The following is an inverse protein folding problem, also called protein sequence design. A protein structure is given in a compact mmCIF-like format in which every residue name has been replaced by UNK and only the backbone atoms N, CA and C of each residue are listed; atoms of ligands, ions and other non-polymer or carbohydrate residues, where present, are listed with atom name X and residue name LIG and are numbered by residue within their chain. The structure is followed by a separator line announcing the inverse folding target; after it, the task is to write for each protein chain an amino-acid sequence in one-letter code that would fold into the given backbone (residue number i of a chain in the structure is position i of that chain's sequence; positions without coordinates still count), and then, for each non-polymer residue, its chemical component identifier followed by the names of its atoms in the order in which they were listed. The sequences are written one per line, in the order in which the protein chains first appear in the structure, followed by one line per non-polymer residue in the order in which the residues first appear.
data_IF_071792586439
#
_entry.id   IF_071792586439
#
_cell.length_a   1.000
_cell.length_b   1.000
_cell.length_c   1.000
_cell.angle_alpha   90.00
_cell.angle_beta   90.00
_cell.angle_gamma   90.00
#
_symmetry.space_group_name_H-M   'P 1'
#
loop_
_entity.id
_entity.type
_entity.pdbx_description
1 polymer ?
#
# COMPACT_ATOMS: atom_id res chain seq x y z
N UNK A 1 42.07 46.72 -37.28
CA UNK A 1 42.98 47.30 -36.51
C UNK A 1 43.33 46.93 -35.12
N UNK A 2 44.13 46.14 -35.15
CA UNK A 2 44.97 46.20 -33.59
C UNK A 2 46.04 47.19 -32.83
N UNK A 3 45.74 47.31 -31.48
CA UNK A 3 46.97 48.30 -30.97
C UNK A 3 47.64 47.48 -29.79
N UNK A 4 48.39 47.11 -29.52
CA UNK A 4 49.00 46.46 -28.77
C UNK A 4 49.74 47.18 -27.29
N UNK A 5 50.59 46.82 -26.35
CA UNK A 5 51.77 47.38 -25.81
C UNK A 5 51.12 47.69 -24.09
N UNK A 6 51.69 47.52 -23.01
CA UNK A 6 52.85 46.72 -23.18
C UNK A 6 52.77 46.34 -21.17
N UNK A 7 52.91 45.29 -20.64
CA UNK A 7 53.86 45.11 -19.71
C UNK A 7 53.63 45.23 -18.58
N UNK A 8 53.53 44.73 -16.92
CA UNK A 8 55.13 44.65 -16.27
C UNK A 8 54.57 43.33 -15.59
N UNK A 9 55.58 42.39 -15.48
CA UNK A 9 55.63 41.54 -14.20
C UNK A 9 55.71 41.47 -13.23
N UNK A 10 55.14 40.53 -12.40
CA UNK A 10 55.65 40.15 -11.03
C UNK A 10 55.71 38.90 -10.85
N UNK A 11 57.08 38.39 -11.14
CA UNK A 11 57.36 36.72 -10.88
C UNK A 11 57.24 36.30 -9.11
N UNK A 12 56.71 35.28 -8.70
CA UNK A 12 56.60 34.65 -7.08
C UNK A 12 56.64 33.19 -7.65
N UNK A 13 57.92 32.46 -7.55
CA UNK A 13 57.71 30.54 -7.90
C UNK A 13 57.72 30.95 -5.79
N UNK A 14 56.88 29.75 -5.25
CA UNK A 14 56.86 29.16 -4.67
C UNK A 14 56.49 27.77 -5.13
N UNK A 15 57.39 26.78 -4.47
CA UNK A 15 57.04 25.41 -4.62
C UNK A 15 56.28 24.80 -3.83
N UNK A 16 55.97 23.47 -4.02
CA UNK A 16 56.10 22.29 -2.58
C UNK A 16 54.39 22.35 -1.96
N UNK A 17 53.60 21.51 -2.27
CA UNK A 17 53.35 20.61 -1.52
C UNK A 17 51.99 19.85 -2.27
N UNK A 18 52.71 18.56 -2.74
CA UNK A 18 51.49 17.62 -3.35
C UNK A 18 51.25 16.93 -1.92
N UNK A 19 49.95 16.86 -1.53
CA UNK A 19 49.23 16.33 -0.33
C UNK A 19 48.51 15.11 -1.24
N UNK A 20 48.83 14.15 -1.54
CA UNK A 20 47.81 13.24 -1.75
C UNK A 20 47.37 12.66 -0.47
N UNK A 21 46.08 13.55 0.10
CA UNK A 21 45.40 12.35 1.24
C UNK A 21 44.77 11.86 0.11
N UNK A 22 45.29 10.17 -0.06
CA UNK A 22 44.35 9.07 -0.51
C UNK A 22 43.03 8.88 0.71
N UNK A 23 42.46 9.32 0.22
CA UNK A 23 40.76 9.08 1.30
C UNK A 23 40.70 7.95 0.38
N UNK A 24 41.46 6.50 0.77
CA UNK A 24 40.72 5.19 1.00
C UNK A 24 38.88 5.12 1.68
N UNK A 25 38.18 5.58 1.05
CA UNK A 25 37.13 5.47 1.48
C UNK A 25 36.72 3.84 1.11
N UNK A 26 37.07 3.35 2.33
CA UNK A 26 36.36 1.97 2.90
C UNK A 26 35.02 1.83 2.46
N UNK A 27 34.42 1.44 1.33
CA UNK A 27 33.00 1.58 1.00
C UNK A 27 32.65 0.14 2.20
N UNK A 28 32.84 0.02 3.16
CA UNK A 28 31.81 -0.38 3.88
C UNK A 28 30.64 -0.11 3.49
N UNK A 29 29.86 -1.39 2.93
CA UNK A 29 28.28 -1.21 2.55
C UNK A 29 27.67 -1.38 3.50
N UNK A 30 27.37 -0.16 4.21
CA UNK A 30 25.74 0.08 4.88
C UNK A 30 24.53 -0.34 3.89
N UNK A 31 24.27 -1.72 3.86
CA UNK A 31 22.82 -1.61 3.50
C UNK A 31 22.09 -0.49 4.64
N UNK A 32 21.31 0.57 3.76
CA UNK A 32 20.17 1.21 4.00
C UNK A 32 20.34 0.47 5.28
N UNK A 33 19.85 1.57 6.64
CA UNK A 33 19.02 0.99 8.10
C UNK A 33 17.65 1.38 7.76
N UNK A 34 17.04 -0.23 7.60
CA UNK A 34 15.36 -0.04 7.56
C UNK A 34 15.03 0.74 8.26
N UNK A 35 13.77 2.02 8.07
CA UNK A 35 13.50 2.90 8.29
C UNK A 35 12.29 2.57 9.65
N UNK A 36 12.47 3.42 10.84
CA UNK A 36 11.65 3.56 11.95
C UNK A 36 11.06 4.41 12.34
N UNK A 37 10.04 4.53 13.45
CA UNK A 37 9.69 5.19 14.60
C UNK A 37 8.50 6.21 12.96
N UNK A 38 8.65 7.48 13.09
CA UNK A 38 8.14 8.49 12.25
C UNK A 38 8.60 8.63 10.66
N UNK A 39 9.34 7.85 10.64
CA UNK A 39 9.90 7.67 8.80
C UNK A 39 9.28 6.31 8.03
N UNK A 40 9.05 5.04 9.38
CA UNK A 40 8.73 4.21 9.15
C UNK A 40 7.27 4.57 9.07
N UNK A 41 6.43 5.41 9.84
CA UNK A 41 4.85 5.35 9.73
C UNK A 41 4.37 6.32 8.24
N UNK A 42 5.78 7.08 8.38
CA UNK A 42 5.06 8.07 6.76
C UNK A 42 5.65 7.34 5.94
N UNK A 43 6.07 6.38 5.60
CA UNK A 43 6.57 5.37 4.58
C UNK A 43 5.23 4.37 4.29
N UNK A 44 4.46 3.76 5.80
CA UNK A 44 3.78 2.98 5.83
C UNK A 44 2.36 3.55 5.71
N UNK A 45 1.95 5.05 5.55
CA UNK A 45 1.02 5.82 5.71
C UNK A 45 0.73 6.02 4.38
N UNK A 46 1.95 6.11 3.16
CA UNK A 46 2.13 6.64 1.79
C UNK A 46 1.69 5.54 1.34
N UNK A 47 2.15 4.27 1.15
CA UNK A 47 1.83 2.76 0.37
C UNK A 47 0.16 2.43 0.69
N UNK A 48 -0.10 2.30 1.87
CA UNK A 48 -1.44 1.86 2.19
C UNK A 48 -1.85 3.12 1.83
N UNK A 49 -1.82 4.19 1.84
CA UNK A 49 -3.27 5.44 0.46
C UNK A 49 -3.06 4.92 -0.96
N UNK A 50 -1.96 4.81 -1.14
CA UNK A 50 -1.66 4.61 -2.42
C UNK A 50 -1.73 2.96 -3.11
N UNK A 51 -2.01 2.15 -2.37
CA UNK A 51 -2.70 1.15 -2.74
C UNK A 51 -4.13 1.65 -2.45
N UNK A 52 -4.73 1.98 -1.31
CA UNK A 52 -6.14 2.10 -1.39
C UNK A 52 -6.80 2.99 -2.52
N UNK A 53 -6.12 4.21 -2.94
CA UNK A 53 -6.58 4.55 -4.09
C UNK A 53 -6.70 3.88 -5.25
N UNK A 54 -5.47 3.21 -5.53
CA UNK A 54 -5.22 2.72 -6.55
C UNK A 54 -6.71 1.30 -7.03
N UNK A 55 -6.63 0.29 -5.66
CA UNK A 55 -7.85 -0.25 -5.44
C UNK A 55 -9.32 0.24 -5.38
N UNK A 56 -9.57 1.12 -4.77
CA UNK A 56 -10.78 1.97 -4.69
C UNK A 56 -11.36 2.48 -6.04
N UNK A 57 -10.22 3.29 -6.85
CA UNK A 57 -10.89 3.39 -8.43
C UNK A 57 -10.92 1.87 -8.87
N UNK A 58 -10.18 0.79 -8.56
CA UNK A 58 -10.49 -0.55 -9.29
C UNK A 58 -12.36 -1.25 -8.33
N UNK A 59 -12.32 -0.55 -7.71
CA UNK A 59 -13.55 -1.43 -7.18
C UNK A 59 -14.46 -0.51 -7.86
N UNK A 60 -14.76 0.97 -7.77
CA UNK A 60 -15.82 1.56 -8.13
C UNK A 60 -15.92 1.58 -9.65
N UNK A 61 -14.97 0.83 -10.75
CA UNK A 61 -15.12 0.63 -12.16
C UNK A 61 -15.97 -0.50 -12.12
N UNK A 62 -15.41 -1.68 -11.53
CA UNK A 62 -16.48 -2.54 -11.12
C UNK A 62 -17.39 -2.69 -10.71
N UNK A 63 -18.21 -1.94 -9.80
CA UNK A 63 -18.91 -1.66 -9.01
C UNK A 63 -19.22 -0.56 -8.21
N UNK A 64 -19.83 0.17 -8.38
CA UNK A 64 -20.13 1.68 -7.48
C UNK A 64 -20.93 1.53 -6.56
N UNK A 65 -21.53 -0.24 -5.80
CA UNK A 65 -21.85 0.06 -5.38
C UNK A 65 -21.09 -0.38 -3.92
N UNK A 66 -21.27 -1.04 -2.70
CA UNK A 66 -20.66 -1.39 -1.12
C UNK A 66 -20.50 -2.24 -1.36
N UNK A 67 -18.97 -2.54 -0.81
CA UNK A 67 -18.36 -3.49 -1.07
C UNK A 67 -17.96 -4.04 0.28
N UNK A 68 -17.99 -5.23 1.22
CA UNK A 68 -17.56 -5.72 2.44
C UNK A 68 -15.77 -5.51 2.41
N UNK A 69 -15.56 -5.02 3.38
CA UNK A 69 -14.08 -5.26 3.89
C UNK A 69 -14.36 -6.35 4.92
N UNK A 70 -14.01 -7.60 4.72
CA UNK A 70 -13.84 -8.73 5.44
C UNK A 70 -13.16 -8.29 6.85
N UNK A 71 -13.64 -8.65 8.01
CA UNK A 71 -13.42 -8.26 9.68
C UNK A 71 -11.74 -8.53 9.39
N UNK A 72 -11.25 -7.47 9.73
CA UNK A 72 -9.47 -7.60 9.77
C UNK A 72 -9.38 -6.96 8.40
N UNK A 73 -9.80 -7.40 7.30
CA UNK A 73 -9.61 -7.32 5.61
C UNK A 73 -9.25 -5.82 5.60
N UNK A 74 -9.19 -4.55 5.92
CA UNK A 74 -9.39 -3.33 5.57
C UNK A 74 -8.28 -3.21 5.32
N UNK A 75 -7.06 -3.60 5.65
CA UNK A 75 -5.61 -3.20 5.05
C UNK A 75 -5.00 -2.53 5.38
N UNK A 76 -5.18 -1.71 6.06
CA UNK A 76 -4.17 -1.06 7.12
C UNK A 76 -3.21 -1.77 7.85
N UNK A 77 -3.62 -3.28 8.41
CA UNK A 77 -2.60 -3.76 9.38
C UNK A 77 -1.36 -4.54 7.94
N UNK A 78 0.00 -3.97 8.59
CA UNK A 78 0.92 -4.32 8.16
C UNK A 78 1.14 -6.48 8.08
N UNK A 79 1.03 -6.94 7.84
CA UNK A 79 2.00 -8.23 7.45
C UNK A 79 3.16 -8.29 7.61
N UNK A 80 4.23 -9.67 7.68
CA UNK A 80 5.33 -9.49 7.63
C UNK A 80 5.63 -10.49 6.07
N UNK A 81 6.77 -9.48 5.36
CA UNK A 81 7.48 -10.49 4.37
C UNK A 81 9.06 -10.66 3.92
N UNK A 82 9.42 -11.33 3.56
CA UNK A 82 10.79 -11.61 3.38
C UNK A 82 11.68 -10.33 2.25
N UNK A 83 12.53 -9.69 3.12
CA UNK A 83 12.77 -8.48 2.91
C UNK A 83 14.26 -8.97 1.76
N UNK A 84 14.45 -7.99 1.10
CA UNK A 84 15.39 -8.55 -0.11
C UNK A 84 16.85 -9.51 0.89
N UNK A 85 17.03 -9.37 1.97
CA UNK A 85 17.77 -10.49 2.73
C UNK A 85 17.58 -11.82 2.99
N UNK A 86 16.04 -11.75 2.84
CA UNK A 86 15.53 -13.28 3.21
C UNK A 86 15.22 -12.96 4.59
N UNK A 87 15.34 -12.37 5.74
CA UNK A 87 14.83 -12.15 6.77
C UNK A 87 13.49 -11.67 6.81
N UNK A 88 12.34 -11.83 7.76
CA UNK A 88 11.18 -11.58 8.19
C UNK A 88 10.99 -10.09 8.64
N UNK A 89 12.38 -8.97 7.89
CA UNK A 89 12.39 -7.78 8.79
C UNK A 89 11.32 -6.72 7.54
N UNK A 90 10.20 -7.31 6.95
CA UNK A 90 10.11 -6.36 5.88
C UNK A 90 8.55 -6.53 6.21
N UNK A 91 7.85 -5.45 5.98
CA UNK A 91 6.34 -5.79 5.89
C UNK A 91 5.49 -5.22 4.52
N UNK A 92 4.33 -5.90 4.50
CA UNK A 92 3.43 -5.53 3.02
C UNK A 92 2.16 -5.16 4.13
N UNK A 93 1.01 -4.66 2.87
CA UNK A 93 -0.05 -4.33 3.34
C UNK A 93 -1.10 -5.21 2.65
N UNK A 94 -2.06 -5.97 3.14
CA UNK A 94 -2.88 -7.03 2.34
C UNK A 94 -4.32 -6.16 2.75
N UNK A 95 -4.96 -5.83 1.45
CA UNK A 95 -6.38 -5.43 0.39
C UNK A 95 -7.09 -6.43 0.42
N UNK A 96 -8.39 -6.32 1.17
CA UNK A 96 -9.64 -7.89 0.72
C UNK A 96 -11.20 -6.99 0.77
N UNK A 97 -11.75 -6.78 -0.54
CA UNK A 97 -13.01 -6.40 -0.98
C UNK A 97 -13.86 -7.37 -1.43
N UNK A 98 -15.19 -8.07 -1.10
CA UNK A 98 -16.40 -8.49 -2.08
C UNK A 98 -17.30 -7.65 -1.62
N UNK A 99 -18.17 -7.88 -3.17
CA UNK A 99 -19.25 -7.95 -3.26
C UNK A 99 -19.92 -8.90 -3.79
N UNK A 100 -21.29 -8.96 -3.80
CA UNK A 100 -21.88 -9.83 -4.40
C UNK A 100 -21.99 -9.61 -6.04
N UNK A 101 -21.65 -10.81 -6.88
CA UNK A 101 -22.22 -11.03 -8.40
C UNK A 101 -23.58 -10.75 -8.74
N UNK A 102 -24.57 -10.72 -8.17
CA UNK A 102 -25.86 -10.44 -8.33
C UNK A 102 -26.79 -11.05 -9.65
N UNK A 103 -26.89 -10.10 -10.45
CA UNK A 103 -27.20 -10.25 -12.14
C UNK A 103 -26.48 -10.19 -12.89
N UNK A 104 -24.90 -9.42 -12.52
CA UNK A 104 -23.94 -9.27 -13.36
C UNK A 104 -23.32 -10.36 -13.98
N UNK A 105 -22.48 -10.34 -15.65
CA UNK A 105 -21.73 -10.67 -16.12
C UNK A 105 -20.45 -11.05 -15.99
N UNK A 106 -20.02 -12.16 -15.73
CA UNK A 106 -18.73 -12.50 -15.28
C UNK A 106 -18.02 -11.98 -15.77
N UNK A 107 -17.97 -12.26 -17.32
CA UNK A 107 -17.73 -11.63 -18.54
C UNK A 107 -17.00 -10.12 -18.38
N UNK A 108 -18.14 -9.18 -18.36
CA UNK A 108 -18.54 -7.99 -17.61
C UNK A 108 -17.74 -7.44 -17.34
N UNK A 109 -17.41 -7.80 -15.92
CA UNK A 109 -16.91 -7.36 -14.40
C UNK A 109 -15.55 -7.86 -14.79
N UNK A 110 -14.99 -9.17 -15.51
CA UNK A 110 -13.62 -9.17 -15.95
C UNK A 110 -12.93 -8.21 -17.02
N UNK A 111 -13.48 -7.57 -17.55
CA UNK A 111 -13.53 -6.61 -18.88
C UNK A 111 -13.22 -5.48 -18.18
N UNK A 112 -14.25 -4.93 -17.30
CA UNK A 112 -14.03 -3.47 -16.06
C UNK A 112 -12.91 -3.54 -15.62
N UNK A 113 -12.56 -4.76 -15.14
CA UNK A 113 -11.65 -4.81 -14.25
C UNK A 113 -10.02 -4.89 -14.94
N UNK A 114 -9.95 -5.67 -16.01
CA UNK A 114 -9.02 -4.95 -17.03
C UNK A 114 -8.97 -3.76 -17.29
N UNK A 115 -9.76 -3.14 -17.95
CA UNK A 115 -10.02 -1.43 -18.38
C UNK A 115 -9.77 -0.85 -16.85
N UNK A 116 -9.81 -0.91 -15.70
CA UNK A 116 -9.39 -0.19 -14.56
C UNK A 116 -7.74 -0.70 -14.28
N UNK A 117 -7.72 -1.59 -14.30
CA UNK A 117 -6.31 -1.76 -13.95
C UNK A 117 -5.24 -1.20 -14.98
N UNK A 118 -5.40 -1.39 -16.40
CA UNK A 118 -4.80 -0.16 -17.51
C UNK A 118 -4.96 1.15 -17.23
N UNK A 119 -5.88 1.22 -16.68
CA UNK A 119 -6.04 3.04 -16.70
C UNK A 119 -4.95 3.46 -15.20
N UNK A 120 -4.94 2.61 -14.70
CA UNK A 120 -3.39 2.48 -13.40
C UNK A 120 -2.22 2.28 -13.86
N UNK A 121 -2.30 1.58 -15.04
CA UNK A 121 -0.59 2.01 -15.68
C UNK A 121 -0.26 0.53 -14.89
N UNK A 122 -0.95 -0.31 -14.74
CA UNK A 122 -0.35 -1.79 -14.35
C UNK A 122 -1.00 -2.65 -16.00
N UNK A 123 -0.37 -4.00 -16.11
CA UNK A 123 -0.50 -5.05 -16.92
C UNK A 123 -1.23 -5.99 -16.39
N UNK A 124 -2.25 -6.30 -16.49
CA UNK A 124 -3.73 -7.45 -16.51
C UNK A 124 -3.36 -8.41 -17.26
N UNK A 125 -3.33 -9.81 -16.82
CA UNK A 125 -3.47 -10.82 -17.13
C UNK A 125 -5.28 -11.69 -16.82
N UNK A 126 -5.79 -12.33 -17.49
CA UNK A 126 -7.09 -12.93 -17.41
C UNK A 126 -6.59 -14.52 -17.70
N UNK A 127 -7.26 -15.43 -16.53
CA UNK A 127 -7.46 -16.61 -16.74
C UNK A 127 -8.76 -16.98 -16.06
N UNK A 128 -9.60 -18.00 -16.96
CA UNK A 128 -10.87 -18.61 -16.64
C UNK A 128 -10.41 -19.94 -16.56
N UNK A 129 -11.22 -20.99 -15.28
CA UNK A 129 -10.90 -21.71 -14.30
C UNK A 129 -12.26 -22.59 -14.27
N UNK A 130 -12.14 -23.81 -14.98
CA UNK A 130 -13.86 -24.23 -14.65
C UNK A 130 -14.43 -23.89 -15.97
N UNK A 131 -15.46 -24.37 -16.17
CA UNK A 131 -16.90 -23.79 -16.96
C UNK A 131 -18.46 -23.77 -16.05
N UNK A 132 -19.49 -23.15 -16.42
CA UNK A 132 -20.59 -22.87 -16.62
C UNK A 132 -20.76 -21.90 -14.88
N UNK A 133 -21.72 -23.06 -13.78
CA UNK A 133 -21.79 -22.49 -12.78
C UNK A 133 -20.54 -22.48 -11.65
N UNK A 134 -19.28 -23.25 -12.08
CA UNK A 134 -17.92 -23.76 -11.58
C UNK A 134 -17.31 -22.60 -12.16
N UNK A 135 -17.26 -22.16 -12.98
CA UNK A 135 -15.94 -20.92 -13.82
C UNK A 135 -15.71 -19.74 -12.50
N UNK A 136 -14.87 -19.82 -12.58
CA UNK A 136 -14.20 -18.74 -11.83
C UNK A 136 -13.31 -17.96 -12.88
N UNK A 137 -13.14 -16.70 -12.80
CA UNK A 137 -12.81 -15.31 -13.54
C UNK A 137 -11.69 -15.16 -12.85
N UNK A 138 -10.49 -14.52 -13.04
CA UNK A 138 -9.36 -13.92 -12.64
C UNK A 138 -8.69 -13.37 -13.61
N UNK A 139 -9.28 -12.06 -13.04
CA UNK A 139 -7.62 -10.62 -13.55
C UNK A 139 -7.04 -10.55 -12.33
N UNK A 140 -5.31 -10.51 -12.74
CA UNK A 140 -4.38 -10.43 -12.38
C UNK A 140 -3.22 -9.14 -12.80
N UNK A 141 -3.26 -8.61 -11.90
CA UNK A 141 -2.32 -7.08 -12.41
C UNK A 141 -1.32 -7.02 -11.39
N UNK A 142 -0.15 -6.76 -11.89
CA UNK A 142 1.00 -6.38 -11.07
C UNK A 142 1.43 -4.83 -11.58
N UNK A 143 2.53 -4.43 -10.85
CA UNK A 143 3.29 -2.85 -10.71
C UNK A 143 2.71 -1.80 -9.77
N UNK A 144 3.77 -1.40 -9.13
CA UNK A 144 3.28 -0.18 -8.14
C UNK A 144 1.75 0.27 -8.91
N UNK A 145 1.07 1.17 -7.40
CA UNK A 145 1.28 0.98 -6.12
C UNK A 145 0.98 -0.18 -5.34
N UNK A 146 0.80 -1.24 -5.86
CA UNK A 146 0.56 -2.85 -5.87
C UNK A 146 1.62 -3.48 -6.18
N UNK A 147 1.99 -4.78 -5.27
CA UNK A 147 2.45 -5.60 -5.83
C UNK A 147 1.99 -7.03 -6.47
N UNK A 148 0.64 -7.22 -6.59
CA UNK A 148 0.07 -7.48 -6.92
C UNK A 148 -1.83 -7.90 -6.54
N UNK A 149 -2.47 -7.57 -7.69
CA UNK A 149 -3.66 -7.28 -7.37
C UNK A 149 -4.22 -8.33 -8.42
N UNK A 150 -5.56 -8.88 -7.51
CA UNK A 150 -6.46 -9.79 -8.58
C UNK A 150 -8.10 -9.53 -8.12
N UNK A 151 -8.97 -9.55 -9.74
CA UNK A 151 -10.44 -9.63 -9.38
C UNK A 151 -10.51 -10.75 -9.53
N UNK A 152 -11.50 -11.29 -8.83
CA UNK A 152 -11.79 -13.06 -8.93
C UNK A 152 -13.48 -13.00 -8.75
N UNK A 153 -13.95 -14.02 -9.69
CA UNK A 153 -15.56 -13.48 -10.15
C UNK A 153 -15.47 -15.22 -9.54
N UNK A 154 -16.26 -15.12 -8.64
CA UNK A 154 -16.53 -16.84 -8.10
C UNK A 154 -18.49 -17.13 -8.26
N UNK A 155 -18.75 -17.63 -9.90
CA UNK A 155 -19.73 -17.76 -9.82
C UNK A 155 -20.59 -18.49 -9.21
N UNK A 156 -20.27 -19.73 -8.79
CA UNK A 156 -20.83 -20.65 -7.87
C UNK A 156 -21.19 -19.82 -6.20
N UNK A 157 -20.61 -18.99 -5.92
CA UNK A 157 -20.08 -18.03 -4.47
C UNK A 157 -21.06 -17.18 -4.98
N UNK A 158 -21.53 -16.94 -5.89
CA UNK A 158 -22.37 -15.56 -6.63
C UNK A 158 -21.83 -14.37 -6.05
N UNK A 159 -20.29 -14.03 -6.05
CA UNK A 159 -19.38 -13.27 -5.09
C UNK A 159 -18.19 -12.62 -6.17
N UNK A 160 -17.87 -11.16 -6.01
CA UNK A 160 -16.78 -10.62 -6.75
C UNK A 160 -15.86 -10.55 -5.22
N UNK A 161 -14.23 -10.72 -5.67
CA UNK A 161 -13.53 -10.62 -4.71
C UNK A 161 -12.36 -9.83 -5.31
N UNK A 162 -12.13 -8.88 -4.62
CA UNK A 162 -10.84 -8.06 -5.14
C UNK A 162 -10.26 -8.35 -3.88
N UNK A 163 -8.47 -8.59 -4.40
CA UNK A 163 -7.40 -8.90 -3.07
C UNK A 163 -6.20 -7.72 -3.69
N UNK A 164 -5.50 -7.00 -3.07
CA UNK A 164 -4.34 -6.58 -3.18
C UNK A 164 -3.28 -7.03 -2.40
N UNK A 165 -2.13 -6.63 -2.79
CA UNK A 165 -0.76 -6.73 -1.61
C UNK A 165 -0.33 -5.95 -1.76
N UNK A 166 0.63 -4.86 -1.50
CA UNK A 166 1.70 -4.20 -1.83
C UNK A 166 3.00 -4.98 -1.96
N UNK A 167 3.98 -4.25 -2.88
CA UNK A 167 5.26 -4.83 -2.43
C UNK A 167 5.79 -4.92 -0.93
N UNK A 168 6.80 -5.82 -0.88
CA UNK A 168 7.50 -6.02 0.49
C UNK A 168 8.02 -4.69 0.69
N UNK A 169 8.18 -3.96 1.73
CA UNK A 169 8.78 -2.59 1.82
C UNK A 169 9.76 -3.09 3.13
N UNK A 170 11.18 -2.24 3.52
CA UNK A 170 11.76 -2.25 4.41
C UNK A 170 11.38 -2.21 6.24
N UNK A 171 10.92 -2.88 6.81
CA UNK A 171 10.62 -1.75 8.31
C UNK A 171 10.03 -3.43 9.04
N UNK A 172 9.59 -2.87 10.60
CA UNK A 172 9.32 -3.84 11.37
C UNK A 172 7.52 -4.02 11.42
N UNK A 173 6.34 -5.04 10.71
CA UNK A 173 5.79 -4.49 10.62
C UNK A 173 4.82 -4.58 11.86
N UNK A 174 5.85 -4.83 13.05
CA UNK A 174 5.42 -4.75 14.87
C UNK A 174 5.21 -3.47 14.84
N UNK A 175 5.92 -2.74 14.72
CA UNK A 175 6.79 -1.34 15.07
C UNK A 175 5.70 -0.67 14.78
N UNK A 176 5.27 -0.74 13.18
CA UNK A 176 4.31 -0.17 12.38
C UNK A 176 3.08 0.05 12.91
N UNK A 177 2.40 -1.23 13.19
CA UNK A 177 1.06 -1.55 13.67
C UNK A 177 1.07 -1.23 14.92
N UNK A 178 2.07 -1.04 15.90
CA UNK A 178 1.83 -0.37 17.11
C UNK A 178 1.52 0.91 16.95
N UNK A 179 2.00 2.06 16.28
CA UNK A 179 1.55 2.73 15.61
C UNK A 179 0.61 3.77 14.86
N UNK A 180 0.00 2.46 14.04
CA UNK A 180 -1.37 2.48 13.35
C UNK A 180 -2.37 2.12 14.63
N UNK A 181 -2.26 1.64 15.24
CA UNK A 181 -3.35 1.57 15.67
C UNK A 181 -3.20 2.09 17.85
N UNK A 182 -2.06 2.94 17.60
CA UNK A 182 -2.00 3.27 19.21
C UNK A 182 -2.16 2.33 20.19
N UNK A 183 -1.08 1.14 20.17
CA UNK A 183 -0.98 0.21 20.49
C UNK A 183 0.29 -0.65 20.59
N UNK A 184 1.13 -0.48 21.68
CA UNK A 184 2.84 -0.64 21.49
C UNK A 184 3.38 -1.56 21.30
N UNK A 185 2.27 -2.25 22.23
CA UNK A 185 2.48 -4.14 23.05
C UNK A 185 2.14 -4.78 21.74
N UNK A 186 0.25 -3.90 21.51
CA UNK A 186 -0.25 -5.63 20.48
C UNK A 186 -1.55 -5.91 21.30
N UNK A 187 -1.29 -5.87 22.54
CA UNK A 187 -1.58 -6.51 23.71
C UNK A 187 -3.26 -6.24 23.82
N UNK A 188 -3.91 -5.51 22.96
CA UNK A 188 -5.16 -5.22 24.40
C UNK A 188 -6.25 -4.81 23.08
N UNK A 189 -6.24 -4.38 21.89
CA UNK A 189 -7.62 -3.80 21.44
C UNK A 189 -7.40 -4.44 20.91
N UNK A 190 -9.47 -4.59 20.06
CA UNK A 190 -9.61 -5.52 18.66
C UNK A 190 -10.06 -4.54 17.77
N UNK A 191 -8.59 -4.32 17.62
CA UNK A 191 -8.20 -3.16 16.31
C UNK A 191 -8.99 -3.40 15.01
N UNK A 192 -9.39 -4.97 14.40
CA UNK A 192 -9.95 -5.60 13.57
C UNK A 192 -11.67 -5.11 13.84
N UNK A 193 -12.25 -4.21 15.18
CA UNK A 193 -13.27 -3.78 15.47
C UNK A 193 -13.43 -2.26 14.92
N UNK A 194 -12.38 -1.59 15.08
CA UNK A 194 -12.23 -0.09 14.38
C UNK A 194 -11.83 0.21 13.03
N UNK A 195 -11.51 -0.63 12.07
CA UNK A 195 -10.88 -0.66 10.59
C UNK A 195 -12.93 -0.86 10.38
N UNK A 196 -13.14 0.01 9.11
CA UNK A 196 -14.03 -0.29 8.11
C UNK A 196 -14.87 -1.26 8.06
N UNK A 197 -15.92 -1.72 7.84
CA UNK A 197 -16.89 -2.59 7.55
C UNK A 197 -16.72 -2.72 5.96
N UNK A 198 -17.36 -1.65 5.65
CA UNK A 198 -17.79 -1.64 4.08
C UNK A 198 -16.99 -0.43 3.64
N UNK A 199 -17.32 -0.13 2.48
CA UNK A 199 -16.37 0.67 1.68
C UNK A 199 -17.23 0.70 -0.02
N UNK A 200 -17.15 2.33 -0.46
CA UNK A 200 -18.20 2.56 -1.62
C UNK A 200 -18.06 3.57 -1.75
N UNK A 201 -18.68 4.95 -2.62
CA UNK A 201 -18.15 5.74 -3.42
C UNK A 201 -17.43 6.87 -2.62
N UNK A 202 -18.10 7.36 -1.11
CA UNK A 202 -18.35 8.20 -0.27
C UNK A 202 -16.99 8.13 0.64
N UNK A 203 -16.60 7.00 0.59
CA UNK A 203 -15.39 6.40 1.46
C UNK A 203 -13.93 7.44 1.47
N UNK A 204 -13.14 6.81 2.65
CA UNK A 204 -11.73 7.92 2.29
C UNK A 204 -10.58 7.06 3.11
N UNK A 205 -9.58 7.10 2.68
CA UNK A 205 -8.85 6.13 3.70
C UNK A 205 -8.07 6.05 4.89
N UNK A 206 -8.15 5.48 5.48
CA UNK A 206 -7.54 5.74 7.25
C UNK A 206 -6.56 5.04 7.61
N UNK A 207 -5.60 5.46 7.98
CA UNK A 207 -4.34 4.91 8.22
C UNK A 207 -3.88 5.08 9.92
N UNK A 208 -5.11 5.59 11.20
CA UNK A 208 -4.54 5.66 12.20
C UNK A 208 -6.27 5.01 13.00
N UNK A 209 -6.19 4.42 13.87
CA UNK A 209 -7.19 3.73 14.82
C UNK A 209 -6.77 4.03 16.28
N UNK A 210 -7.15 4.89 16.31
CA UNK A 210 -6.54 5.11 18.36
C UNK A 210 -7.76 3.82 18.99
N UNK A 211 -7.09 3.53 20.42
CA UNK A 211 -7.65 2.99 21.07
C UNK A 211 -9.48 3.67 21.15
N UNK A 212 -9.75 4.94 21.37
CA UNK A 212 -11.18 5.23 21.70
C UNK A 212 -11.79 5.60 20.02
N UNK A 213 -10.97 4.72 19.02
CA UNK A 213 -11.95 5.27 18.11
C UNK A 213 -13.17 4.82 17.82
N UNK A 214 -14.07 4.84 16.96
CA UNK A 214 -15.08 4.51 16.43
C UNK A 214 -15.23 2.82 16.20
N UNK A 215 -16.62 2.15 16.58
CA UNK A 215 -16.74 0.41 16.46
C UNK A 215 -17.29 0.52 14.90
N UNK A 216 -16.94 -0.63 13.91
CA UNK A 216 -17.30 -0.90 13.16
C UNK A 216 -18.33 -1.98 12.65
N UNK A 217 -17.71 -2.95 13.51
CA UNK A 217 -18.11 -4.22 14.04
C UNK A 217 -17.85 -4.28 15.52
N UNK A 218 -19.09 -5.29 15.73
CA UNK A 218 -19.89 -5.84 17.18
C UNK A 218 -19.01 -7.21 17.64
N UNK A 219 -18.75 -7.12 18.97
CA UNK A 219 -17.93 -8.53 19.08
C UNK A 219 -18.06 -9.50 18.77
N UNK A 220 -19.91 -9.76 18.30
CA UNK A 220 -20.02 -11.49 17.25
C UNK A 220 -19.33 -11.10 16.12
N UNK A 221 -18.81 -10.43 15.12
CA UNK A 221 -18.26 -10.13 13.92
C UNK A 221 -19.27 -9.52 12.84
N UNK A 222 -20.57 -8.97 13.54
CA UNK A 222 -21.81 -8.40 12.34
C UNK A 222 -20.75 -6.31 12.67
N UNK A 223 -21.46 -6.32 11.78
CA UNK A 223 -21.43 -4.64 11.15
C UNK A 223 -21.84 -4.43 12.06
N UNK A 224 -21.53 -2.87 12.51
CA UNK A 224 -22.48 -1.81 13.55
C UNK A 224 -23.44 -1.11 12.24
N UNK A 225 -24.76 -0.88 12.85
CA UNK A 225 -25.54 -0.11 11.65
C UNK A 225 -26.23 0.97 12.61
N UNK A 226 -26.09 2.12 11.72
CA UNK A 226 -25.60 2.13 10.73
C UNK A 226 -24.06 2.46 10.70
N UNK A 227 -23.29 2.29 9.90
CA UNK A 227 -21.70 2.19 10.14
C UNK A 227 -21.43 3.72 10.55
N UNK A 228 -20.27 4.00 10.73
CA UNK A 228 -19.75 5.09 11.48
C UNK A 228 -19.37 5.95 10.24
N UNK A 229 -20.00 7.20 9.94
CA UNK A 229 -19.11 7.76 8.69
C UNK A 229 -18.04 8.79 9.35
N UNK A 230 -17.37 8.46 8.56
CA UNK A 230 -15.48 9.29 8.50
C UNK A 230 -15.74 10.27 7.34
N UNK A 231 -15.38 11.74 7.69
CA UNK A 231 -15.61 12.14 6.70
C UNK A 231 -13.90 12.86 6.31
N UNK A 232 -13.43 13.27 7.66
CA UNK A 232 -12.08 13.13 7.50
C UNK A 232 -11.37 12.06 8.69
N UNK A 233 -10.02 11.74 7.93
CA UNK A 233 -9.20 10.59 8.91
C UNK A 233 -8.92 11.22 10.08
N UNK A 234 -8.89 10.10 11.25
CA UNK A 234 -8.55 10.81 12.36
C UNK A 234 -6.84 10.80 12.44
N UNK A 235 -6.85 11.48 12.86
CA UNK A 235 -4.88 12.22 12.97
C UNK A 235 -4.00 11.38 14.01
N UNK A 236 -2.96 11.18 13.73
CA UNK A 236 -2.10 10.87 14.97
C UNK A 236 -2.08 12.26 16.10
N UNK A 237 -1.75 12.12 17.12
CA UNK A 237 -1.30 12.85 18.23
C UNK A 237 0.36 13.09 18.56
N UNK A 238 0.66 14.05 17.99
CA UNK A 238 2.16 14.20 17.91
C UNK A 238 2.73 14.52 19.09
#
# INVERSE_FOLDING_TARGET
MATSTERRRATALRALTATVVGMVLTMTGCAPQAPQGDALYQDGQQRFTAMWDAMHSVLMAVDDGEWEATAGGYGAGAGSCPNSGGSLDGYVFEYRRSAPLADRDPQQVSDDAVAAFKDLGLDPETAVYGSGDRAQWNVIAEGDPVGRAVVTVEVDLQKILVTADTSCAPGSPWDLNGMVFDDPDMTGVDHWRRQPATEGADSVPMFYFPADGPLFWNEDGTPVEPQPVITDPPQRSS
#
